data_IF_009151563124
#
_entry.id   IF_009151563124
#
_cell.length_a   1.000
_cell.length_b   1.000
_cell.length_c   1.000
_cell.angle_alpha   90.00
_cell.angle_beta   90.00
_cell.angle_gamma   90.00
#
_symmetry.space_group_name_H-M   'P 1'
#
loop_
_entity.id
_entity.type
_entity.pdbx_description
1 polymer ?
#
# COMPACT_ATOMS: atom_id res chain seq x y z
N UNK A 1 21.57 -36.27 -7.38
CA UNK A 1 21.74 -35.32 -7.32
C UNK A 1 19.87 -34.58 -7.06
N UNK A 2 19.69 -34.89 -5.81
CA UNK A 2 18.34 -34.55 -5.46
C UNK A 2 18.35 -32.99 -5.43
N UNK A 3 17.67 -31.95 -6.24
CA UNK A 3 17.40 -30.60 -5.96
C UNK A 3 16.64 -30.03 -5.01
N UNK A 4 17.08 -30.44 -3.37
CA UNK A 4 16.24 -30.00 -2.02
C UNK A 4 15.05 -28.66 -2.32
N UNK A 5 14.51 -28.85 -2.52
CA UNK A 5 13.44 -27.54 -2.60
C UNK A 5 13.22 -27.44 -1.44
N UNK A 6 13.04 -25.70 -1.21
CA UNK A 6 13.32 -25.22 -0.23
C UNK A 6 12.41 -25.56 0.75
N UNK A 7 12.18 -25.98 2.18
CA UNK A 7 11.35 -26.66 2.83
C UNK A 7 10.12 -25.67 2.94
N UNK A 8 10.30 -24.16 2.89
CA UNK A 8 9.05 -23.28 2.52
C UNK A 8 8.16 -23.10 1.32
N UNK A 9 8.80 -23.86 0.10
CA UNK A 9 7.85 -24.16 -0.98
C UNK A 9 7.91 -25.65 -0.92
N UNK A 10 7.43 -26.44 -0.05
CA UNK A 10 7.35 -27.81 0.06
C UNK A 10 5.99 -27.52 0.63
N UNK A 11 5.46 -26.61 1.65
CA UNK A 11 4.06 -26.20 1.97
C UNK A 11 3.49 -25.90 0.92
N UNK A 12 2.13 -26.15 1.56
CA UNK A 12 0.85 -25.47 0.28
C UNK A 12 0.73 -24.06 0.47
N UNK A 13 0.22 -23.51 -0.49
CA UNK A 13 0.37 -22.02 -1.06
C UNK A 13 -0.41 -21.46 -0.50
N UNK A 14 -1.64 -22.03 0.82
CA UNK A 14 -2.12 -21.31 1.74
C UNK A 14 -1.48 -20.96 3.01
N UNK A 15 -0.49 -21.79 3.53
CA UNK A 15 0.37 -22.20 4.72
C UNK A 15 1.41 -20.88 4.50
N UNK A 16 1.63 -21.22 3.48
CA UNK A 16 2.90 -19.82 2.81
C UNK A 16 2.55 -18.59 2.61
N UNK A 17 1.17 -18.61 2.20
CA UNK A 17 0.40 -17.10 2.25
C UNK A 17 0.08 -16.66 3.67
N UNK A 18 0.02 -17.53 4.65
CA UNK A 18 -0.10 -17.44 6.56
C UNK A 18 0.80 -16.98 6.89
N UNK A 19 2.35 -17.54 6.81
CA UNK A 19 3.55 -17.33 6.88
C UNK A 19 4.14 -15.62 6.26
N UNK A 20 3.56 -15.44 5.32
CA UNK A 20 3.91 -14.26 4.62
C UNK A 20 3.17 -13.17 5.49
N UNK A 21 1.80 -13.29 5.59
CA UNK A 21 0.44 -12.16 6.26
C UNK A 21 1.24 -11.78 7.95
N UNK A 22 2.34 -12.81 8.20
CA UNK A 22 2.91 -12.48 9.94
C UNK A 22 4.37 -12.33 9.54
N UNK A 23 4.71 -12.00 8.41
CA UNK A 23 6.32 -11.75 8.28
C UNK A 23 6.18 -10.00 7.64
N UNK A 24 5.20 -10.05 6.70
CA UNK A 24 4.95 -8.57 5.83
C UNK A 24 4.33 -7.58 6.87
N UNK A 25 4.97 -6.32 6.87
CA UNK A 25 3.42 -5.14 7.17
C UNK A 25 2.07 -6.00 7.21
N UNK A 26 1.43 -5.86 8.20
CA UNK A 26 0.16 -6.11 8.28
C UNK A 26 -0.60 -5.62 7.68
N UNK A 27 -1.76 -5.54 6.41
CA UNK A 27 -2.30 -5.19 5.98
C UNK A 27 -4.05 -5.01 6.25
N UNK A 28 -4.27 -5.60 7.69
CA UNK A 28 -5.78 -5.69 8.34
C UNK A 28 -5.35 -3.97 9.22
N UNK A 29 -4.85 -3.39 8.94
CA UNK A 29 -4.87 -2.18 9.91
C UNK A 29 -3.95 -0.97 8.25
N UNK A 30 -5.83 -0.61 8.16
CA UNK A 30 -5.08 0.72 6.94
C UNK A 30 -4.20 1.14 6.72
N UNK A 31 -3.40 1.04 5.21
CA UNK A 31 -1.84 1.61 5.13
C UNK A 31 -2.44 3.31 5.71
N UNK A 32 -2.57 4.04 6.46
CA UNK A 32 -3.17 5.60 6.11
C UNK A 32 -1.44 6.57 5.98
N UNK A 33 -1.66 6.83 5.40
CA UNK A 33 -0.43 7.48 4.26
C UNK A 33 -1.01 9.24 4.53
N UNK A 34 -0.52 9.67 5.55
CA UNK A 34 -0.82 11.19 6.17
C UNK A 34 0.28 12.00 5.21
N UNK A 35 0.08 13.10 4.98
CA UNK A 35 1.43 13.63 4.36
C UNK A 35 0.72 15.63 4.78
N UNK A 36 1.54 16.18 5.21
CA UNK A 36 1.66 17.46 5.61
C UNK A 36 2.66 18.25 4.88
N UNK A 37 2.06 19.64 4.32
CA UNK A 37 2.60 20.35 3.06
C UNK A 37 3.66 21.38 3.61
N UNK A 38 4.68 20.51 4.70
CA UNK A 38 5.78 21.02 4.96
C UNK A 38 6.72 20.51 4.86
N UNK A 39 8.24 20.66 4.29
CA UNK A 39 9.74 20.42 4.04
C UNK A 39 9.77 18.29 3.48
N UNK A 40 9.55 17.68 2.42
CA UNK A 40 10.11 16.71 2.40
C UNK A 40 10.44 15.55 2.98
N UNK A 41 9.24 15.39 4.05
CA UNK A 41 9.45 14.75 5.40
C UNK A 41 8.21 13.79 5.40
N UNK A 42 8.34 12.79 4.68
CA UNK A 42 6.79 11.70 4.81
C UNK A 42 7.17 11.56 6.62
N UNK A 43 6.38 12.69 7.08
CA UNK A 43 6.18 12.39 8.21
C UNK A 43 5.58 10.94 8.39
N UNK A 44 6.17 10.60 8.43
CA UNK A 44 5.78 8.91 9.27
C UNK A 44 4.77 9.21 10.48
N UNK A 45 3.98 9.14 10.64
CA UNK A 45 2.70 9.19 11.81
C UNK A 45 3.16 8.37 12.56
N UNK A 46 3.64 8.31 13.92
CA UNK A 46 4.19 7.29 14.40
C UNK A 46 3.48 5.60 14.03
N UNK A 47 4.07 4.78 13.77
CA UNK A 47 4.16 3.50 14.20
C UNK A 47 2.95 3.79 15.40
N UNK A 48 1.87 2.80 15.69
CA UNK A 48 1.19 3.69 16.34
C UNK A 48 1.96 2.83 17.66
N UNK A 49 2.40 3.59 18.81
CA UNK A 49 3.08 2.98 19.75
C UNK A 49 2.96 1.10 20.03
N UNK A 50 2.15 0.99 19.99
CA UNK A 50 1.30 -0.07 20.31
C UNK A 50 1.36 -1.10 19.00
N UNK A 51 1.97 -1.39 17.95
CA UNK A 51 2.43 -1.94 16.85
C UNK A 51 3.64 -2.05 16.96
N UNK A 52 3.99 -3.60 16.94
CA UNK A 52 5.14 -3.94 17.02
C UNK A 52 5.29 -4.81 15.71
N UNK A 53 4.80 -3.41 14.82
CA UNK A 53 5.30 -3.81 13.08
C UNK A 53 6.72 -4.16 13.29
N UNK A 54 7.78 -5.13 12.72
CA UNK A 54 8.88 -5.01 12.75
C UNK A 54 9.51 -3.28 12.05
N UNK A 55 10.01 -2.74 12.81
CA UNK A 55 11.12 -1.85 12.56
C UNK A 55 12.14 -2.47 11.54
N UNK A 56 12.81 -3.46 11.53
CA UNK A 56 13.30 -4.64 10.71
C UNK A 56 13.29 -4.35 9.73
N UNK A 57 13.98 -4.00 8.65
CA UNK A 57 13.60 -3.89 7.10
C UNK A 57 14.15 -5.69 6.52
N UNK A 58 14.33 -6.91 7.56
CA UNK A 58 14.21 -7.96 7.63
C UNK A 58 12.81 -8.48 6.47
N UNK A 59 11.80 -8.19 6.34
CA UNK A 59 11.09 -8.11 5.38
C UNK A 59 10.90 -8.22 3.89
N UNK A 60 11.57 -6.97 4.06
CA UNK A 60 12.24 -7.06 2.26
C UNK A 60 13.39 -8.01 2.07
N UNK A 61 13.94 -8.72 3.07
CA UNK A 61 14.84 -10.10 2.64
C UNK A 61 14.26 -11.04 2.12
N UNK A 62 12.67 -11.27 2.81
CA UNK A 62 12.12 -12.09 2.28
C UNK A 62 11.33 -11.86 0.53
N UNK A 63 11.17 -11.09 0.38
CA UNK A 63 10.44 -10.39 -1.14
C UNK A 63 12.04 -10.50 -2.12
N UNK A 64 13.36 -10.11 -1.70
CA UNK A 64 14.47 -11.03 -2.36
C UNK A 64 14.85 -12.44 -2.73
N UNK A 65 14.21 -13.02 -1.61
CA UNK A 65 15.00 -14.38 -1.41
C UNK A 65 14.25 -15.09 -2.71
N UNK A 66 13.76 -15.41 -3.17
CA UNK A 66 12.91 -16.07 -4.42
C UNK A 66 11.88 -15.35 -5.29
N UNK A 67 11.70 -15.42 -6.84
CA UNK A 67 10.63 -15.15 -7.89
C UNK A 67 9.09 -15.31 -7.13
N UNK A 68 9.05 -16.54 -6.60
CA UNK A 68 7.80 -17.40 -6.49
C UNK A 68 7.28 -16.37 -4.89
N UNK A 69 8.49 -16.47 -4.27
CA UNK A 69 8.25 -16.14 -2.72
C UNK A 69 7.71 -14.17 -3.22
N UNK A 70 8.75 -13.75 -4.06
CA UNK A 70 8.30 -11.93 -4.45
C UNK A 70 6.94 -11.91 -5.00
N UNK A 71 6.02 -12.47 -5.63
CA UNK A 71 5.06 -12.88 -5.69
C UNK A 71 3.92 -12.96 -5.13
N UNK A 72 3.92 -14.38 -4.45
CA UNK A 72 2.95 -14.47 -2.92
C UNK A 72 3.16 -13.08 -2.31
N UNK A 73 4.06 -12.92 -2.24
CA UNK A 73 4.34 -11.72 -0.71
C UNK A 73 3.92 -10.52 -1.21
N UNK A 74 4.32 -10.10 -3.19
CA UNK A 74 3.27 -9.13 -3.27
C UNK A 74 1.70 -9.33 -3.75
N UNK A 75 1.48 -10.11 -3.49
CA UNK A 75 0.15 -10.48 -3.96
C UNK A 75 -0.48 -10.47 -2.07
N UNK A 76 -0.20 -10.72 -1.34
CA UNK A 76 -0.73 -10.18 0.47
C UNK A 76 -0.27 -9.18 0.43
N UNK A 77 0.95 -8.26 0.05
CA UNK A 77 1.46 -6.76 0.39
C UNK A 77 0.09 -5.76 -0.19
N UNK A 78 0.14 -6.50 -1.13
CA UNK A 78 -0.65 -5.33 -2.29
C UNK A 78 -2.40 -5.51 -2.51
N UNK A 79 -2.35 -7.26 -2.79
CA UNK A 79 -3.72 -7.55 -2.85
C UNK A 79 -4.86 -7.27 -1.71
N UNK A 80 -4.27 -7.71 -0.43
CA UNK A 80 -4.89 -8.08 1.03
C UNK A 80 -5.12 -6.56 1.60
N UNK A 81 -4.07 -5.22 0.92
CA UNK A 81 -4.01 -4.01 1.64
C UNK A 81 -4.98 -2.99 1.10
N UNK A 82 -5.18 -2.39 2.36
CA UNK A 82 -6.64 -0.98 1.58
C UNK A 82 -5.02 0.66 1.91
N UNK A 83 -4.74 1.10 0.90
CA UNK A 83 -3.68 2.20 0.45
C UNK A 83 -5.06 3.43 1.37
N UNK A 84 -5.16 3.95 2.15
CA UNK A 84 -6.03 5.21 2.59
C UNK A 84 -4.58 6.31 2.44
N UNK A 85 -5.14 7.41 1.55
CA UNK A 85 -4.65 8.36 1.32
C UNK A 85 -5.18 10.14 2.01
N UNK A 86 -4.11 10.55 3.28
CA UNK A 86 -5.03 11.46 3.83
C UNK A 86 -4.05 12.96 3.46
N UNK A 87 -5.19 13.30 2.69
CA UNK A 87 -3.77 14.56 1.43
C UNK A 87 -4.40 15.74 1.40
N UNK A 88 -3.76 16.85 1.26
CA UNK A 88 -4.27 18.09 0.81
C UNK A 88 -4.51 18.59 -0.60
N UNK A 89 -3.60 17.82 -1.17
CA UNK A 89 -3.32 17.70 -2.88
C UNK A 89 -3.33 16.20 -3.46
N UNK A 90 -2.97 16.06 -4.42
CA UNK A 90 -2.82 14.64 -4.94
C UNK A 90 -1.56 14.29 -5.43
N UNK A 91 -0.34 15.10 -5.15
CA UNK A 91 1.09 14.58 -5.23
C UNK A 91 1.19 13.78 -4.60
N UNK A 92 1.35 13.22 -3.47
CA UNK A 92 1.37 12.05 -3.01
C UNK A 92 1.20 10.88 -3.27
N UNK A 93 0.08 10.83 -3.96
CA UNK A 93 -0.47 9.46 -4.69
C UNK A 93 0.27 9.58 -5.89
N UNK A 94 0.23 10.65 -6.44
CA UNK A 94 1.21 10.40 -8.08
C UNK A 94 2.15 10.08 -7.74
N UNK A 95 2.76 10.69 -6.50
CA UNK A 95 4.71 10.06 -5.72
C UNK A 95 4.39 8.58 -5.40
N UNK A 96 3.67 7.99 -4.73
CA UNK A 96 3.35 6.62 -4.58
C UNK A 96 2.80 5.74 -5.85
N UNK A 97 2.12 6.31 -6.74
CA UNK A 97 2.08 5.82 -8.13
C UNK A 97 3.49 5.15 -8.79
N UNK A 98 4.22 6.62 -8.76
CA UNK A 98 5.48 6.81 -9.64
C UNK A 98 6.73 5.51 -8.81
N UNK A 99 6.09 5.69 -7.88
CA UNK A 99 7.51 4.48 -7.17
C UNK A 99 6.65 2.89 -7.01
N UNK A 100 5.43 2.65 -7.83
CA UNK A 100 5.53 0.92 -7.53
C UNK A 100 5.79 0.69 -8.73
N UNK A 101 6.22 -0.31 -9.35
CA UNK A 101 6.67 -1.37 -10.11
C UNK A 101 5.04 -1.79 -10.56
N UNK A 102 5.30 -2.04 -12.37
CA UNK A 102 4.39 -2.42 -12.92
C UNK A 102 2.96 -3.45 -12.41
N UNK A 103 4.00 -4.52 -11.67
CA UNK A 103 3.57 -6.00 -11.39
C UNK A 103 2.76 -5.38 -10.01
N UNK A 104 3.24 -4.40 -9.02
CA UNK A 104 2.80 -4.04 -8.03
C UNK A 104 1.50 -3.20 -8.15
N UNK A 105 0.94 -2.64 -9.24
CA UNK A 105 0.43 -1.57 -9.76
C UNK A 105 -1.19 -2.44 -10.30
N UNK A 106 -0.84 -3.33 -10.76
CA UNK A 106 -1.73 -4.84 -10.64
C UNK A 106 -2.56 -5.44 -9.93
N UNK A 107 -1.47 -5.25 -8.68
CA UNK A 107 -2.17 -5.98 -7.56
C UNK A 107 -2.80 -5.09 -6.50
N UNK A 108 -2.94 -3.50 -6.50
CA UNK A 108 -3.48 -2.94 -5.83
C UNK A 108 -4.94 -3.13 -5.87
N UNK A 109 -5.75 -3.39 -4.88
CA UNK A 109 -7.25 -3.43 -5.21
C UNK A 109 -7.89 -2.27 -4.44
N UNK A 110 -7.74 -2.19 -3.21
CA UNK A 110 -8.48 -0.86 -2.75
C UNK A 110 -7.56 0.43 -2.00
N UNK A 111 -8.21 0.76 -2.48
CA UNK A 111 -7.96 2.77 -2.47
C UNK A 111 -8.49 3.70 -1.79
N UNK A 112 -8.26 4.44 -0.77
CA UNK A 112 -9.04 5.36 -0.20
C UNK A 112 -8.53 6.65 -0.09
N UNK A 113 -9.32 8.03 -0.99
CA UNK A 113 -8.75 8.84 -0.65
C UNK A 113 -9.81 9.89 0.33
N UNK A 114 -8.85 10.48 0.87
CA UNK A 114 -9.88 11.48 2.25
C UNK A 114 -8.96 12.88 2.08
N UNK A 115 -9.35 13.72 1.01
CA UNK A 115 -9.20 15.07 0.91
C UNK A 115 -8.81 15.98 2.10
N UNK A 116 -8.53 16.68 2.70
CA UNK A 116 -8.73 17.58 3.78
C UNK A 116 -8.73 18.99 3.27
N UNK A 117 -9.89 19.75 3.60
CA UNK A 117 -9.83 21.41 3.11
C UNK A 117 -8.73 21.91 2.69
N UNK A 118 -8.31 22.53 1.92
CA UNK A 118 -7.00 23.89 1.64
C UNK A 118 -7.58 24.93 2.71
N UNK A 119 -6.69 25.76 3.43
CA UNK A 119 -6.92 26.59 4.45
C UNK A 119 -7.43 27.88 3.33
N UNK A 120 -7.60 27.83 2.32
CA UNK A 120 -7.94 28.85 1.22
C UNK A 120 -9.66 28.63 1.06
N UNK A 121 -10.35 27.26 1.22
CA UNK A 121 -11.22 27.05 1.08
C UNK A 121 -11.53 26.66 -0.49
N UNK A 122 -10.38 26.89 -1.52
CA UNK A 122 -10.90 26.30 -3.01
C UNK A 122 -11.07 24.61 -2.93
N UNK A 123 -12.77 24.83 -3.50
CA UNK A 123 -13.17 23.63 -3.58
C UNK A 123 -11.98 22.58 -4.34
N UNK A 124 -11.11 21.72 -4.44
CA UNK A 124 -10.49 20.96 -5.27
C UNK A 124 -11.11 20.48 -6.42
N UNK A 125 -10.73 21.41 -7.46
CA UNK A 125 -11.53 21.30 -8.77
C UNK A 125 -10.84 20.28 -9.28
N UNK A 126 -11.46 19.13 -9.62
CA UNK A 126 -11.14 17.52 -10.44
C UNK A 126 -10.95 16.70 -9.95
N UNK A 127 -11.90 16.49 -8.39
CA UNK A 127 -11.42 14.73 -8.39
C UNK A 127 -11.90 13.65 -8.66
N UNK A 128 -13.45 13.90 -9.66
CA UNK A 128 -13.77 13.06 -10.64
C UNK A 128 -12.34 12.64 -12.15
N UNK A 129 -11.62 13.70 -12.23
CA UNK A 129 -11.02 13.48 -13.26
C UNK A 129 -9.58 12.66 -12.49
N UNK A 130 -9.27 12.82 -11.76
CA UNK A 130 -8.31 12.40 -10.65
C UNK A 130 -8.50 10.62 -10.52
N UNK A 131 -9.72 10.82 -9.93
CA UNK A 131 -10.37 9.33 -9.91
C UNK A 131 -10.22 8.36 -11.28
N UNK A 132 -10.50 9.04 -12.36
CA UNK A 132 -10.73 8.77 -13.22
C UNK A 132 -9.14 7.92 -14.00
N UNK A 133 -7.90 9.06 -13.58
CA UNK A 133 -6.61 9.08 -14.02
C UNK A 133 -6.16 7.69 -12.89
N UNK A 134 -6.62 7.14 -11.47
CA UNK A 134 -6.26 6.47 -10.76
C UNK A 134 -6.49 5.03 -11.18
N UNK A 135 -8.61 4.93 -11.84
CA UNK A 135 -8.97 3.76 -12.03
C UNK A 135 -7.40 3.28 -13.31
N UNK A 136 -7.20 3.81 -14.61
CA UNK A 136 -6.39 3.75 -15.51
C UNK A 136 -4.83 3.53 -14.95
N UNK A 137 -4.11 3.91 -13.80
CA UNK A 137 -3.20 3.41 -13.22
C UNK A 137 -2.96 2.38 -12.49
N UNK A 138 -4.39 1.72 -12.18
CA UNK A 138 -4.34 0.47 -11.54
C UNK A 138 -5.33 -0.07 -11.65
N UNK A 139 -5.08 -0.88 -13.01
CA UNK A 139 -5.60 -1.81 -13.38
C UNK A 139 -6.49 -3.13 -12.68
N UNK A 140 -5.78 -3.24 -11.22
CA UNK A 140 -5.98 -3.96 -10.26
C UNK A 140 -7.26 -3.42 -9.67
N UNK A 141 -7.83 -1.93 -9.55
CA UNK A 141 -8.52 -1.49 -8.52
C UNK A 141 -9.88 -2.14 -8.76
N UNK A 142 -10.40 -2.74 -7.68
CA UNK A 142 -11.48 -3.04 -7.55
C UNK A 142 -12.44 -2.11 -6.65
N UNK A 143 -11.93 -1.07 -5.57
CA UNK A 143 -12.42 -0.81 -4.75
C UNK A 143 -12.02 0.91 -4.79
N UNK A 144 -12.59 1.94 -5.18
CA UNK A 144 -12.34 3.15 -5.00
C UNK A 144 -13.20 4.28 -4.06
N UNK A 145 -12.50 4.79 -3.05
CA UNK A 145 -13.33 5.51 -2.06
C UNK A 145 -12.97 6.57 -2.04
N UNK A 146 -13.48 8.00 -2.77
CA UNK A 146 -12.89 9.42 -2.62
C UNK A 146 -14.23 10.26 -1.48
N UNK A 147 -13.33 9.98 -0.29
CA UNK A 147 -14.60 10.82 1.09
C UNK A 147 -13.70 12.41 0.92
N UNK A 148 -14.62 13.21 0.45
CA UNK A 148 -14.31 14.81 0.63
C UNK A 148 -14.22 15.33 1.85
N UNK A 149 -14.47 14.13 3.22
CA UNK A 149 -14.77 15.07 4.17
C UNK A 149 -14.37 13.66 5.64
N UNK A 150 -13.57 14.33 6.32
CA UNK A 150 -12.92 13.25 7.75
C UNK A 150 -13.75 14.23 8.37
N UNK A 151 -14.68 14.40 8.97
CA UNK A 151 -15.20 14.68 10.54
C UNK A 151 -14.01 14.46 11.56
N UNK A 152 -13.06 14.99 11.69
CA UNK A 152 -11.95 14.83 13.01
C UNK A 152 -12.50 15.46 14.25
#
# INVERSE_FOLDING_TARGET
PHSTSSPLMRLPSEIRREILRYLLPNPSRAFRLFYTDNESSLVGIPWNRHQRGPTDERWLAVLRTNRDIYYEGLSVLYSESRFHFITFNYSPVLDFIRRLGPEARSMVRKVRLSLLPAEDGTKTPNLDRFCMAIHDFFPGLTTLHADPWVWL
#
